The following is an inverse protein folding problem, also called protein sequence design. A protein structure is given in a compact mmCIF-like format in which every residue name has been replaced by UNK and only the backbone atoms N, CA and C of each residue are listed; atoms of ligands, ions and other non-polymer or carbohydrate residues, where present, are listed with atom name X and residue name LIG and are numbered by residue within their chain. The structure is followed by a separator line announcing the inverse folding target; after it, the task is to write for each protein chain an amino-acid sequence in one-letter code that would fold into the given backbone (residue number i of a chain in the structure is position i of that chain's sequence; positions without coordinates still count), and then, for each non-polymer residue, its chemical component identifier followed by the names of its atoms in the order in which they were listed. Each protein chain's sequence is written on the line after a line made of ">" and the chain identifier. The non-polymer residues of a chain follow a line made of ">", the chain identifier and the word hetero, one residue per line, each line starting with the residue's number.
data_IF_673648539059
#
_entry.id   IF_673648539059
#
_cell.length_a   1.000
_cell.length_b   1.000
_cell.length_c   1.000
_cell.angle_alpha   90.00
_cell.angle_beta   90.00
_cell.angle_gamma   90.00
#
_symmetry.space_group_name_H-M   'P 1'
#
loop_
_entity.id
_entity.type
_entity.pdbx_description
1 polymer ?
#
# COMPACT_ATOMS: atom_id res chain seq x y z
N UNK A 1 -4.38 4.56 19.70
CA UNK A 1 -2.88 4.47 19.05
C UNK A 1 -2.77 5.94 18.57
N UNK A 2 -1.23 6.55 19.00
CA UNK A 2 -0.96 7.73 18.63
C UNK A 2 -0.29 7.50 17.70
N UNK A 3 -0.28 7.99 16.17
CA UNK A 3 0.05 7.81 14.85
C UNK A 3 1.68 8.58 15.38
N UNK A 4 2.86 7.99 14.58
CA UNK A 4 3.74 8.69 14.76
C UNK A 4 3.93 10.14 13.79
N UNK A 5 5.03 11.15 14.40
CA UNK A 5 5.30 12.16 13.73
C UNK A 5 5.52 11.36 12.22
N UNK A 6 6.50 10.84 12.38
CA UNK A 6 6.80 10.31 10.70
C UNK A 6 5.67 9.75 10.07
N UNK A 7 4.74 8.79 9.78
CA UNK A 7 4.00 8.08 9.62
C UNK A 7 2.77 9.52 9.10
N UNK A 8 2.15 10.53 9.91
CA UNK A 8 1.84 11.83 9.33
C UNK A 8 2.29 12.74 8.55
N UNK A 9 3.47 12.98 8.70
CA UNK A 9 4.42 13.72 7.52
C UNK A 9 4.37 12.63 6.18
N UNK A 10 4.76 11.77 5.96
CA UNK A 10 4.65 11.06 5.06
C UNK A 10 3.79 10.93 4.35
N UNK A 11 2.41 10.79 4.89
CA UNK A 11 0.78 10.71 4.69
C UNK A 11 0.83 12.23 3.86
N UNK A 12 1.02 13.30 4.56
CA UNK A 12 0.71 14.55 4.15
C UNK A 12 2.09 14.76 3.00
N UNK A 13 2.94 14.52 2.56
CA UNK A 13 3.87 14.42 1.29
C UNK A 13 3.31 14.06 0.07
N UNK A 14 2.90 12.65 0.35
CA UNK A 14 2.12 11.67 -0.50
C UNK A 14 0.91 11.15 -0.20
N UNK A 15 0.09 12.40 -0.79
CA UNK A 15 -1.22 11.97 -0.90
C UNK A 15 -1.66 11.22 -1.73
N UNK A 16 -2.64 10.23 -1.66
CA UNK A 16 -3.39 9.44 -2.25
C UNK A 16 -2.97 7.90 -1.87
N UNK A 17 -3.34 7.02 -2.76
CA UNK A 17 -3.42 5.50 -2.42
C UNK A 17 -2.30 4.96 -2.44
N UNK A 18 -2.09 4.09 -1.02
CA UNK A 18 -1.02 2.90 -0.50
C UNK A 18 -1.40 1.76 -0.83
N UNK A 19 -0.35 1.09 -0.87
CA UNK A 19 -0.62 -0.85 -1.07
C UNK A 19 -0.03 -1.22 -0.41
N UNK A 20 -0.27 -2.37 0.26
CA UNK A 20 0.28 -3.24 1.50
C UNK A 20 1.12 -4.53 0.58
N UNK A 21 2.21 -4.40 0.52
CA UNK A 21 2.57 -5.70 -0.09
C UNK A 21 3.59 -6.71 1.00
N UNK A 22 3.06 -8.25 1.05
CA UNK A 22 3.46 -8.65 1.76
C UNK A 22 4.26 -10.30 0.91
N UNK A 23 5.84 -10.51 0.94
CA UNK A 23 6.00 -11.64 0.35
C UNK A 23 6.04 -11.80 -0.98
N UNK A 24 6.14 -10.08 -1.71
CA UNK A 24 6.26 -9.64 -3.09
C UNK A 24 4.95 -9.75 -3.88
N UNK A 25 3.73 -10.36 -2.74
CA UNK A 25 2.25 -10.24 -3.19
C UNK A 25 1.33 -8.85 -2.67
N UNK A 26 0.82 -8.06 -3.40
CA UNK A 26 -0.51 -7.29 -3.39
C UNK A 26 -1.56 -7.65 -2.85
N UNK A 27 -1.29 -7.33 -1.26
CA UNK A 27 -2.34 -7.39 -0.73
C UNK A 27 -3.57 -6.78 -0.67
N UNK A 28 -3.31 -5.32 -0.62
CA UNK A 28 -4.53 -4.46 -0.03
C UNK A 28 -4.43 -2.95 -1.04
N UNK A 29 -5.37 -2.35 -1.09
CA UNK A 29 -5.27 -1.10 -1.82
C UNK A 29 -5.63 -0.27 -0.43
N UNK A 30 -5.18 0.70 -0.09
CA UNK A 30 -5.68 1.86 0.91
C UNK A 30 -5.61 3.00 0.55
N UNK A 31 -7.00 4.14 0.91
CA UNK A 31 -7.04 5.36 0.27
C UNK A 31 -5.41 6.57 1.21
N UNK A 32 -5.00 6.00 1.73
CA UNK A 32 -4.20 6.98 2.56
C UNK A 32 -3.03 5.98 2.98
N UNK A 33 -1.55 6.44 3.15
CA UNK A 33 -0.61 5.86 4.09
C UNK A 33 -0.79 5.37 5.28
N UNK A 34 -1.87 6.11 6.19
CA UNK A 34 -1.79 5.64 7.40
C UNK A 34 -2.58 4.41 7.62
N UNK A 35 -3.88 4.65 6.54
CA UNK A 35 -4.26 2.90 6.65
C UNK A 35 -3.59 1.91 6.60
N UNK A 36 -2.73 1.94 5.55
CA UNK A 36 -1.93 1.32 4.92
C UNK A 36 -0.64 0.99 6.19
N UNK A 37 -0.33 1.81 6.76
CA UNK A 37 0.68 1.34 7.65
C UNK A 37 -0.05 0.75 9.16
N UNK A 38 -1.13 1.18 9.59
CA UNK A 38 -1.74 0.69 10.43
C UNK A 38 -1.94 -0.74 10.14
N UNK A 39 -2.79 -1.24 9.13
CA UNK A 39 -2.64 -2.90 8.23
C UNK A 39 -1.62 -3.47 7.83
N UNK A 40 -0.32 -2.80 7.88
CA UNK A 40 0.73 -3.22 7.72
C UNK A 40 1.36 -3.85 8.86
N UNK A 41 1.30 -3.24 10.08
CA UNK A 41 1.35 -3.26 11.49
C UNK A 41 0.59 -4.67 11.96
N UNK A 42 -0.43 -5.08 11.33
CA UNK A 42 -1.38 -5.70 12.13
C UNK A 42 -0.65 -7.07 11.23
N UNK A 43 -0.14 -7.62 10.10
CA UNK A 43 0.38 -8.21 8.94
C UNK A 43 1.83 -8.22 9.36
N UNK A 44 2.58 -7.70 10.05
CA UNK A 44 3.99 -7.81 10.44
C UNK A 44 4.28 -8.76 11.19
N UNK A 45 4.99 -10.09 10.38
CA UNK A 45 5.12 -11.15 11.51
C UNK A 45 6.85 -10.76 11.28
N UNK A 46 7.40 -11.82 12.04
CA UNK A 46 9.21 -12.17 12.13
C UNK A 46 9.51 -12.55 10.73
N UNK A 47 8.61 -12.99 10.27
CA UNK A 47 9.15 -14.39 8.92
C UNK A 47 8.83 -13.57 7.67
N UNK A 48 8.00 -12.67 7.66
CA UNK A 48 7.55 -12.07 6.27
C UNK A 48 7.70 -10.41 6.03
N UNK A 49 8.37 -9.98 5.12
CA UNK A 49 8.52 -9.03 4.80
C UNK A 49 7.26 -8.25 4.78
N UNK A 50 6.72 -7.07 5.34
CA UNK A 50 5.93 -6.28 5.19
C UNK A 50 6.11 -4.66 4.47
N UNK A 51 5.80 -4.47 3.44
CA UNK A 51 6.37 -3.11 2.71
C UNK A 51 5.09 -2.34 2.43
N UNK A 52 5.01 -0.99 2.58
CA UNK A 52 4.17 0.06 2.27
C UNK A 52 4.41 0.86 0.85
N UNK A 53 3.95 1.10 -0.04
CA UNK A 53 4.23 1.75 -1.07
C UNK A 53 3.08 2.70 -1.86
N UNK A 54 3.55 3.34 -2.71
CA UNK A 54 2.48 4.49 -3.31
C UNK A 54 1.58 3.89 -4.45
N UNK A 55 0.66 3.97 -4.73
CA UNK A 55 0.29 3.57 -6.01
C UNK A 55 -0.04 4.50 -6.39
N UNK A 56 0.17 4.84 -7.92
CA UNK A 56 -0.49 5.43 -9.04
C UNK A 56 -1.53 4.98 -9.75
N UNK A 57 -2.95 4.79 -9.50
CA UNK A 57 -3.83 4.68 -9.94
C UNK A 57 -4.17 4.56 -11.35
N UNK A 58 -3.44 5.39 -11.99
CA UNK A 58 -4.07 6.07 -13.32
C UNK A 58 -2.54 4.47 -14.02
N UNK A 59 -1.84 4.31 -13.98
CA UNK A 59 -1.13 3.05 -14.75
C UNK A 59 -1.77 1.82 -13.85
N UNK A 60 -2.41 1.64 -12.41
CA UNK A 60 -2.98 -0.09 -12.05
C UNK A 60 -3.76 -0.10 -13.34
N UNK A 61 -4.94 0.83 -13.49
CA UNK A 61 -5.97 0.54 -14.03
C UNK A 61 -5.86 0.01 -16.05
N UNK A 62 -4.29 0.20 -16.64
CA UNK A 62 -3.49 -0.19 -17.75
C UNK A 62 -3.62 -1.35 -17.41
N UNK A 63 -2.76 -1.84 -16.21
CA UNK A 63 -2.11 -3.00 -16.12
C UNK A 63 -3.28 -4.27 -16.09
N UNK A 64 -4.63 -3.79 -15.45
CA UNK A 64 -5.08 -4.56 -15.17
C UNK A 64 -6.30 -5.10 -16.47
N UNK A 65 -6.19 -3.61 -17.40
CA UNK A 65 -6.79 -4.08 -18.44
C UNK A 65 -6.22 -5.19 -19.05
N UNK A 66 -5.02 -4.81 -19.44
CA UNK A 66 -3.67 -5.57 -20.07
C UNK A 66 -3.92 -6.91 -19.90
N UNK A 67 -3.95 -7.57 -18.76
CA UNK A 67 -3.96 -8.46 -18.23
C UNK A 67 -6.06 -9.60 -18.15
N UNK A 68 -6.66 -8.57 -18.18
CA UNK A 68 -7.84 -8.89 -18.75
C UNK A 68 -8.17 -9.42 -19.90
N UNK A 69 -7.51 -8.15 -21.06
CA UNK A 69 -7.85 -8.85 -22.23
C UNK A 69 -6.82 -9.80 -22.98
N UNK A 70 -5.93 -10.45 -21.76
CA UNK A 70 -4.90 -11.93 -22.16
C UNK A 70 -5.52 -13.24 -21.94
N UNK A 71 -6.55 -13.06 -21.28
CA UNK A 71 -7.45 -14.15 -20.78
C UNK A 71 -8.56 -14.66 -21.55
#
# INVERSE_FOLDING_TARGET
>A
MTLSPFATAVNVANPGPHAVICDGALMFIYPTYLEAIDRAADLETPKSPVSVVRVDLRNVTLELEANRIAS
#
